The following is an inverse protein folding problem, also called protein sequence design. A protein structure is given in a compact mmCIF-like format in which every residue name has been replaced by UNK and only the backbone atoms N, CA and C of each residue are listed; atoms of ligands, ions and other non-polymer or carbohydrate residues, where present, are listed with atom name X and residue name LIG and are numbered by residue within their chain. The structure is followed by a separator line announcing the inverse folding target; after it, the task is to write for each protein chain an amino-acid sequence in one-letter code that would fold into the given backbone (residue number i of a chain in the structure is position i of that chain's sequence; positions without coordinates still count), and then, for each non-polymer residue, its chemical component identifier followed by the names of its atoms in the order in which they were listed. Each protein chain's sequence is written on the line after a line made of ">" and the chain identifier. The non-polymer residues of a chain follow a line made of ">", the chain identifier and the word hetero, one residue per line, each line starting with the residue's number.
data_IF_427908691693
#
_entry.id   IF_427908691693
#
_cell.length_a   1.000
_cell.length_b   1.000
_cell.length_c   1.000
_cell.angle_alpha   90.00
_cell.angle_beta   90.00
_cell.angle_gamma   90.00
#
_symmetry.space_group_name_H-M   'P 1'
#
loop_
_entity.id
_entity.type
_entity.pdbx_description
1 polymer ?
#
# COMPACT_ATOMS: atom_id res chain seq x y z
N UNK A 1 6.60 -9.60 2.76
CA UNK A 1 6.52 -8.27 3.46
C UNK A 1 5.01 -8.39 3.64
N UNK A 2 3.76 -8.51 2.88
CA UNK A 2 2.63 -9.02 3.23
C UNK A 2 2.36 -10.79 3.19
N UNK A 3 2.09 -11.07 4.75
CA UNK A 3 1.70 -12.56 4.91
C UNK A 3 0.78 -12.70 5.61
N UNK A 4 0.18 -13.58 5.37
CA UNK A 4 -1.35 -13.92 6.07
C UNK A 4 -0.94 -14.28 7.70
N UNK A 5 -0.49 -14.19 8.39
CA UNK A 5 0.19 -14.50 9.48
C UNK A 5 0.40 -12.83 10.36
N UNK A 6 0.47 -11.42 9.50
CA UNK A 6 0.93 -10.43 10.63
C UNK A 6 -0.46 -10.17 10.56
N UNK A 7 -0.83 -9.15 11.57
CA UNK A 7 -1.74 -8.25 12.40
C UNK A 7 -1.71 -7.15 11.42
N UNK A 8 -0.44 -6.50 11.19
CA UNK A 8 -0.24 -5.57 10.05
C UNK A 8 1.31 -5.21 9.48
N UNK A 9 0.97 -4.73 8.29
CA UNK A 9 1.98 -4.56 7.80
C UNK A 9 2.07 -3.17 7.15
N UNK A 10 3.72 -2.87 6.84
CA UNK A 10 3.84 -1.50 6.94
C UNK A 10 4.29 -0.77 5.42
N UNK A 11 3.49 0.23 4.54
CA UNK A 11 3.38 0.55 3.01
C UNK A 11 4.64 1.70 3.49
N UNK A 12 5.55 1.78 2.67
CA UNK A 12 6.51 2.42 2.36
C UNK A 12 6.18 3.79 1.23
N UNK A 13 5.54 4.74 1.94
CA UNK A 13 4.55 5.37 1.30
C UNK A 13 5.67 6.41 0.87
N UNK A 14 4.65 6.99 -0.31
CA UNK A 14 5.38 8.77 -0.66
C UNK A 14 4.60 9.57 0.75
N UNK A 15 5.43 10.58 0.79
CA UNK A 15 5.06 11.91 1.95
C UNK A 15 3.33 11.93 1.66
N UNK A 16 3.11 12.22 0.23
CA UNK A 16 1.41 12.34 -0.35
C UNK A 16 1.21 11.46 -0.23
N UNK A 17 0.11 10.91 0.62
CA UNK A 17 -1.04 9.48 0.84
C UNK A 17 -1.01 8.85 -0.54
N UNK A 18 -0.71 7.90 -1.16
CA UNK A 18 -0.93 7.02 -1.87
C UNK A 18 -0.68 7.31 -3.86
N UNK A 19 0.22 8.37 -3.65
CA UNK A 19 0.73 9.38 -4.62
C UNK A 19 0.13 9.63 -5.66
N UNK A 20 -1.30 8.82 -5.89
CA UNK A 20 -2.32 9.00 -7.29
C UNK A 20 -1.47 8.90 -8.38
N UNK A 21 -0.37 8.23 -8.45
CA UNK A 21 0.13 8.04 -9.83
C UNK A 21 0.62 6.12 -10.06
N UNK A 22 0.51 5.66 -11.12
CA UNK A 22 1.34 4.41 -11.56
C UNK A 22 1.96 5.32 -12.61
N UNK A 23 3.54 5.10 -12.45
CA UNK A 23 4.32 5.74 -13.50
C UNK A 23 4.55 3.82 -14.58
N UNK A 24 5.18 4.26 -15.90
CA UNK A 24 5.70 3.14 -16.63
C UNK A 24 7.12 2.60 -16.02
N UNK A 25 6.45 1.30 -16.07
CA UNK A 25 7.70 0.26 -15.12
C UNK A 25 7.82 0.76 -13.05
N UNK A 26 6.69 1.54 -12.82
CA UNK A 26 6.90 1.64 -11.55
C UNK A 26 5.51 0.92 -11.50
N UNK A 27 6.10 -0.13 -10.19
CA UNK A 27 4.83 -1.11 -9.24
C UNK A 27 5.73 -1.68 -8.48
N UNK A 28 5.78 -0.80 -7.42
CA UNK A 28 6.75 -1.01 -6.02
C UNK A 28 6.07 -1.09 -4.85
N UNK A 29 6.38 -1.41 -3.71
CA UNK A 29 5.54 -2.00 -2.52
C UNK A 29 4.66 -0.51 -2.21
N UNK A 30 4.25 -0.03 -2.49
CA UNK A 30 2.92 0.58 -1.80
C UNK A 30 2.48 0.73 -2.96
N UNK A 31 2.42 1.04 -4.35
CA UNK A 31 1.63 0.54 -5.86
C UNK A 31 0.79 -0.81 -5.44
N UNK A 32 2.05 -1.81 -5.34
CA UNK A 32 1.60 -3.31 -4.88
C UNK A 32 0.35 -3.04 -4.18
N UNK A 33 0.67 -2.64 -3.11
CA UNK A 33 -0.16 -2.35 -1.79
C UNK A 33 -1.74 -2.22 -2.14
N UNK A 34 -2.00 -0.95 -3.12
CA UNK A 34 -2.78 -0.39 -3.53
C UNK A 34 -3.32 -0.90 -5.10
N UNK A 35 -2.68 -1.33 -5.17
CA UNK A 35 -3.95 -2.83 -6.25
C UNK A 35 -4.41 -4.18 -5.60
N UNK A 36 -3.37 -4.54 -4.37
CA UNK A 36 -4.13 -5.61 -3.93
C UNK A 36 -5.09 -5.29 -2.63
N UNK A 37 -5.16 -4.60 -2.39
CA UNK A 37 -5.93 -3.90 -0.89
C UNK A 37 -6.61 -2.61 -1.84
N UNK A 38 -7.53 -2.63 -2.73
CA UNK A 38 -8.05 -1.15 -3.72
C UNK A 38 -8.75 -0.52 -2.52
N UNK A 39 -9.24 -0.73 -1.65
CA UNK A 39 -9.97 -0.28 -0.51
C UNK A 39 -8.97 0.87 0.09
N UNK A 40 -7.58 0.99 0.26
CA UNK A 40 -6.72 2.14 0.82
C UNK A 40 -6.69 3.37 0.16
N UNK A 41 -7.16 3.18 -1.22
CA UNK A 41 -6.78 4.24 -2.05
C UNK A 41 -8.47 5.03 -1.74
N UNK A 42 -9.17 4.50 -0.86
CA UNK A 42 -10.08 5.74 -0.42
C UNK A 42 -9.21 6.75 0.47
N UNK A 43 -8.49 6.59 0.96
CA UNK A 43 -7.71 7.38 1.67
C UNK A 43 -6.78 8.78 0.98
N UNK A 44 -6.92 8.63 -0.16
CA UNK A 44 -6.62 9.45 -1.35
C UNK A 44 -7.68 10.84 -1.50
N UNK A 45 -8.53 10.58 -0.78
CA UNK A 45 -10.03 11.55 -1.46
C UNK A 45 -9.67 12.47 -0.05
N UNK A 46 -9.30 11.90 0.97
CA UNK A 46 -8.91 12.26 2.53
C UNK A 46 -8.18 12.88 3.37
N UNK A 47 -7.14 12.17 2.67
CA UNK A 47 -5.49 12.63 3.25
C UNK A 47 -4.40 13.32 1.90
N UNK A 48 -3.94 14.16 2.43
CA UNK A 48 -2.89 14.69 2.04
C UNK A 48 -1.37 14.94 2.27
N UNK A 49 -0.87 15.59 2.22
CA UNK A 49 0.59 15.06 2.46
C UNK A 49 1.02 15.06 3.85
N UNK A 50 1.67 13.86 4.55
CA UNK A 50 1.91 13.47 5.72
C UNK A 50 3.00 14.19 6.30
N UNK A 51 2.85 14.99 7.62
CA UNK A 51 3.85 15.81 8.21
C UNK A 51 5.13 15.48 9.24
N UNK A 52 5.69 15.69 9.36
CA UNK A 52 6.94 15.42 9.53
C UNK A 52 6.86 13.58 10.73
N UNK A 53 5.85 13.66 11.74
CA UNK A 53 4.92 13.54 12.95
C UNK A 53 4.38 12.68 12.53
N UNK A 54 3.54 12.26 11.90
CA UNK A 54 2.23 11.80 10.69
C UNK A 54 2.48 10.61 10.27
N UNK A 55 1.65 9.68 10.78
CA UNK A 55 1.50 7.98 9.99
C UNK A 55 -0.20 8.16 9.49
N UNK A 56 -0.41 6.92 8.80
CA UNK A 56 -2.04 6.89 8.72
C UNK A 56 -1.99 5.17 8.70
N UNK A 57 -2.92 4.96 9.17
CA UNK A 57 -3.57 3.53 9.45
C UNK A 57 -4.68 3.50 9.16
N UNK A 58 -4.77 2.42 7.54
CA UNK A 58 -5.73 1.81 7.43
C UNK A 58 -6.15 0.35 8.44
N UNK A 59 -7.69 0.60 8.67
CA UNK A 59 -7.90 -0.62 9.27
C UNK A 59 -8.76 -2.11 8.71
N UNK A 60 -8.53 -3.05 8.64
CA UNK A 60 -9.79 -4.01 8.58
C UNK A 60 -9.66 -4.13 6.57
N UNK A 61 -8.09 -3.75 6.11
CA UNK A 61 -7.95 -3.68 4.87
C UNK A 61 -7.94 -5.02 4.32
N UNK A 62 -8.99 -5.26 3.11
CA UNK A 62 -9.04 -6.79 2.56
C UNK A 62 -7.66 -6.49 1.02
N UNK A 63 -7.67 -7.94 1.16
CA UNK A 63 -6.91 -8.12 -0.33
C UNK A 63 -8.22 -9.12 -1.11
N UNK A 64 -7.84 -8.39 -2.03
CA UNK A 64 -8.16 -8.89 -3.39
C UNK A 64 -7.68 -9.06 -4.49
N UNK A 65 -6.55 -9.22 -4.37
CA UNK A 65 -5.90 -9.82 -6.04
C UNK A 65 -4.72 -10.09 -5.13
N UNK A 66 -4.21 -11.40 -6.00
CA UNK A 66 -2.41 -11.91 -5.74
C UNK A 66 -2.03 -11.21 -7.04
N UNK A 67 -0.68 -11.04 -6.90
CA UNK A 67 0.58 -10.60 -7.84
C UNK A 67 1.65 -11.53 -8.15
N UNK A 68 2.32 -11.80 -9.45
CA UNK A 68 3.93 -12.07 -9.34
C UNK A 68 4.42 -10.28 -9.80
N UNK A 69 5.82 -11.24 -9.84
CA UNK A 69 6.92 -9.81 -10.23
C UNK A 69 7.22 -8.58 -9.35
N UNK A 70 7.75 -7.16 -9.69
CA UNK A 70 8.06 -6.13 -9.31
C UNK A 70 8.21 -5.49 -10.09
N UNK A 71 7.45 -3.88 -10.36
CA UNK A 71 8.10 -3.19 -10.93
C UNK A 71 7.50 -3.60 -12.30
N UNK A 72 8.78 -3.12 -13.46
CA UNK A 72 8.21 -3.26 -14.57
C UNK A 72 7.66 -5.14 -14.87
N UNK A 73 7.98 -6.35 -13.76
CA UNK A 73 7.96 -7.09 -14.20
C UNK A 73 6.54 -7.58 -13.39
N UNK A 74 5.95 -6.89 -12.78
CA UNK A 74 4.32 -6.90 -12.26
C UNK A 74 3.35 -7.37 -12.81
N UNK A 75 2.59 -8.67 -12.63
CA UNK A 75 1.33 -9.11 -13.00
C UNK A 75 0.42 -9.41 -12.04
N UNK A 76 -0.76 -9.45 -12.71
CA UNK A 76 -1.80 -9.61 -11.50
C UNK A 76 -1.89 -11.30 -11.37
N UNK A 77 -1.85 -11.95 -10.47
CA UNK A 77 -2.04 -13.74 -10.74
C UNK A 77 -3.32 -14.20 -9.84
N UNK A 78 -4.44 -13.75 -10.39
CA UNK A 78 -5.62 -14.13 -10.01
C UNK A 78 -6.56 -13.07 -8.09
N UNK A 79 -7.32 -13.46 -7.95
CA UNK A 79 -8.03 -13.12 -7.06
C UNK A 79 -7.39 -13.49 -5.63
N UNK A 80 -7.11 -13.15 -4.54
CA UNK A 80 -6.90 -13.82 -3.14
C UNK A 80 -8.03 -14.43 -2.70
N UNK A 81 -7.58 -15.19 -2.03
CA UNK A 81 -8.59 -16.10 -1.17
C UNK A 81 -9.55 -15.52 -0.50
N UNK A 82 -10.88 -16.16 -0.28
CA UNK A 82 -12.29 -15.33 0.01
C UNK A 82 -12.07 -15.52 1.73
N UNK A 83 -11.17 -16.00 2.49
CA UNK A 83 -11.10 -16.11 3.52
C UNK A 83 -9.23 -15.32 4.30
N UNK A 84 -8.58 -14.97 3.57
CA UNK A 84 -7.74 -13.94 3.34
C UNK A 84 -8.24 -13.12 4.41
N UNK A 85 -7.06 -13.29 5.91
CA UNK A 85 -6.96 -12.24 6.68
C UNK A 85 -7.34 -11.20 6.44
N UNK A 86 -8.43 -10.03 7.05
CA UNK A 86 -8.05 -8.33 6.43
C UNK A 86 -6.71 -7.72 7.76
N UNK A 87 -6.13 -7.01 7.44
CA UNK A 87 -5.16 -6.52 8.30
C UNK A 87 -4.90 -5.10 8.15
N UNK A 88 -4.17 -4.64 9.20
CA UNK A 88 -3.72 -3.39 9.47
C UNK A 88 -2.93 -2.86 8.28
N UNK A 89 -2.51 -1.78 7.93
CA UNK A 89 -1.47 -0.66 6.81
C UNK A 89 -1.16 0.17 7.44
N UNK A 90 0.19 0.17 8.24
CA UNK A 90 0.03 1.63 8.62
C UNK A 90 1.44 2.10 6.99
N UNK A 91 1.16 3.34 6.76
CA UNK A 91 1.87 4.37 5.75
C UNK A 91 2.89 5.40 6.60
N UNK A 92 4.12 5.25 6.46
CA UNK A 92 4.86 5.88 6.50
C UNK A 92 6.03 6.19 6.02
N UNK A 93 6.28 7.53 5.24
CA UNK A 93 7.26 7.71 4.20
C UNK A 93 8.23 8.07 5.48
N UNK A 94 9.30 7.48 4.38
CA UNK A 94 10.66 7.46 4.72
C UNK A 94 11.73 8.96 4.38
N UNK A 95 11.04 9.63 3.79
CA UNK A 95 11.76 10.68 3.40
C UNK A 95 12.72 11.53 4.79
N UNK A 96 13.58 11.87 4.83
CA UNK A 96 14.49 12.51 5.69
C UNK A 96 14.18 13.97 5.45
N UNK A 97 14.06 15.26 6.17
CA UNK A 97 14.32 15.99 5.65
C UNK A 97 15.26 16.89 5.86
N UNK A 98 16.32 17.04 5.54
CA UNK A 98 17.66 17.57 5.91
C UNK A 98 16.96 19.37 6.20
N UNK A 99 16.92 19.82 7.51
CA UNK A 99 17.07 21.46 8.00
C UNK A 99 18.19 21.49 7.32
#
# INVERSE_FOLDING_TARGET
>A
METDRADAMVNFANQVYGYGRFLPNSCTQEEILQLCCPEINVGMLVHGRMKENEAYVVRNARRFSNYQGYGGSFRFDGPAASDFPAQSIIFMDASITYK
#
